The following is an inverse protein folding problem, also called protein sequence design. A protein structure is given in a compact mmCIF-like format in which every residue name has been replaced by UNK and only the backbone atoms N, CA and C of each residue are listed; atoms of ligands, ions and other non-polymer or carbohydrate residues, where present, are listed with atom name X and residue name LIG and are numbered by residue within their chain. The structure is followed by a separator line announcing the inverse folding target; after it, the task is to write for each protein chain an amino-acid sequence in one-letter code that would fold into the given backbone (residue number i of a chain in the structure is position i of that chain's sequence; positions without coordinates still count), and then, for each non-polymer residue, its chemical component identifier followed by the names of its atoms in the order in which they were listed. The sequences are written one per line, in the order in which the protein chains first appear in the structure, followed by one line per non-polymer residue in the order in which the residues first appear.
data_IF_258523705815
#
_entry.id   IF_258523705815
#
_cell.length_a   1.000
_cell.length_b   1.000
_cell.length_c   1.000
_cell.angle_alpha   90.00
_cell.angle_beta   90.00
_cell.angle_gamma   90.00
#
_symmetry.space_group_name_H-M   'P 1'
#
loop_
_entity.id
_entity.type
_entity.pdbx_description
1 polymer ?
#
# COMPACT_ATOMS: atom_id res chain seq x y z
N UNK A 1 -25.41 -19.85 -9.84
CA UNK A 1 -24.26 -19.17 -9.12
C UNK A 1 -23.52 -19.90 -8.92
N UNK A 2 -22.94 -19.98 -9.12
CA UNK A 2 -21.34 -20.75 -8.55
C UNK A 2 -20.33 -19.76 -7.63
N UNK A 3 -20.67 -20.37 -6.25
CA UNK A 3 -19.80 -19.09 -5.39
C UNK A 3 -18.19 -18.61 -5.80
N UNK A 4 -18.19 -17.83 -6.26
CA UNK A 4 -16.68 -17.22 -6.46
C UNK A 4 -16.06 -17.83 -5.03
N UNK A 5 -15.23 -18.49 -5.83
CA UNK A 5 -13.67 -19.42 -5.11
C UNK A 5 -13.31 -17.97 -4.12
N UNK A 6 -13.38 -18.35 -2.96
CA UNK A 6 -12.99 -17.25 -2.13
C UNK A 6 -11.23 -17.35 -2.32
N UNK A 7 -11.10 -16.44 -3.45
CA UNK A 7 -9.57 -15.94 -4.04
C UNK A 7 -8.73 -15.27 -3.10
N UNK A 8 -9.19 -14.47 -1.80
CA UNK A 8 -8.70 -13.71 -0.84
C UNK A 8 -7.78 -14.55 -0.12
N UNK A 9 -6.00 -14.09 0.25
CA UNK A 9 -5.16 -14.59 0.84
C UNK A 9 -4.65 -15.96 0.25
N UNK A 10 -5.07 -16.41 -1.07
CA UNK A 10 -4.55 -17.71 -1.42
C UNK A 10 -3.42 -17.46 -1.47
N UNK A 11 -2.21 -16.63 -1.40
CA UNK A 11 -1.08 -16.50 -1.61
C UNK A 11 -0.23 -15.36 -0.77
N UNK A 12 -0.65 -16.27 0.73
CA UNK A 12 -0.58 -15.53 2.14
C UNK A 12 1.45 -15.48 2.64
N UNK A 13 1.89 -16.91 1.51
CA UNK A 13 3.30 -16.94 1.81
C UNK A 13 4.51 -16.18 1.06
N UNK A 14 3.50 -15.07 0.42
CA UNK A 14 4.52 -14.03 -0.08
C UNK A 14 4.51 -12.76 0.56
N UNK A 15 3.96 -13.04 1.97
CA UNK A 15 4.36 -12.15 2.97
C UNK A 15 5.16 -12.69 4.14
N UNK A 16 5.50 -14.18 3.63
CA UNK A 16 6.81 -14.60 4.60
C UNK A 16 8.07 -14.06 4.66
N UNK A 17 8.45 -13.79 4.23
CA UNK A 17 9.55 -12.48 4.79
C UNK A 17 9.28 -11.61 5.19
N UNK A 18 8.57 -10.53 4.70
CA UNK A 18 8.17 -9.59 5.35
C UNK A 18 8.12 -9.96 6.85
N UNK A 19 7.08 -10.94 7.23
CA UNK A 19 6.98 -11.57 8.32
C UNK A 19 7.95 -12.11 9.34
N UNK A 20 8.99 -12.42 8.69
CA UNK A 20 10.13 -13.18 9.17
C UNK A 20 11.62 -11.72 9.55
N UNK A 21 11.24 -10.99 8.91
CA UNK A 21 11.91 -9.50 8.90
C UNK A 21 11.70 -8.83 10.04
N UNK A 22 10.21 -8.70 10.28
CA UNK A 22 9.32 -8.35 11.79
C UNK A 22 10.52 -8.88 13.03
N UNK A 23 10.62 -7.58 13.79
CA UNK A 23 11.24 -8.05 15.71
C UNK A 23 10.30 -8.42 16.07
N UNK A 24 9.82 -8.67 17.18
CA UNK A 24 9.28 -9.60 17.88
C UNK A 24 7.90 -8.54 18.26
N UNK A 25 8.12 -7.04 18.69
CA UNK A 25 7.92 -5.95 19.24
C UNK A 25 6.77 -5.70 17.85
N UNK A 26 7.69 -5.68 16.65
CA UNK A 26 6.32 -5.41 14.96
C UNK A 26 5.99 -6.05 14.84
N UNK A 27 6.30 -7.76 15.25
CA UNK A 27 5.29 -8.78 14.50
C UNK A 27 3.98 -8.83 15.72
N UNK A 28 3.90 -8.11 17.16
CA UNK A 28 2.71 -7.92 17.76
C UNK A 28 2.07 -6.96 17.64
N UNK A 29 2.70 -6.12 16.63
CA UNK A 29 1.67 -4.86 16.39
C UNK A 29 0.99 -5.07 14.68
N UNK A 30 2.02 -5.83 14.43
CA UNK A 30 1.48 -6.38 12.92
C UNK A 30 -0.09 -7.62 12.85
N UNK A 31 -0.98 -6.65 11.68
CA UNK A 31 -1.81 -7.17 11.97
C UNK A 31 -2.38 -7.97 10.06
N UNK A 32 -2.78 -8.96 9.91
CA UNK A 32 -3.20 -9.63 8.74
C UNK A 32 -5.18 -8.94 8.88
N UNK A 33 -4.87 -7.98 7.96
CA UNK A 33 -6.48 -8.22 7.76
C UNK A 33 -7.55 -9.51 7.28
N UNK A 34 -9.02 -9.49 7.84
CA UNK A 34 -9.68 -9.84 6.69
C UNK A 34 -10.25 -9.50 5.79
N UNK A 35 -10.72 -10.09 4.73
CA UNK A 35 -11.68 -9.66 3.63
C UNK A 35 -12.09 -8.51 3.55
N UNK A 36 -13.11 -8.44 4.62
CA UNK A 36 -14.12 -7.53 5.26
C UNK A 36 -13.51 -6.06 5.56
N UNK A 37 -12.22 -6.28 6.89
CA UNK A 37 -11.34 -5.35 6.92
C UNK A 37 -10.69 -4.81 6.09
N UNK A 38 -10.47 -5.29 5.01
CA UNK A 38 -9.49 -5.03 3.09
C UNK A 38 -10.41 -4.36 2.68
N UNK A 39 -11.59 -4.76 2.10
CA UNK A 39 -12.66 -4.04 1.76
C UNK A 39 -12.85 -2.85 2.36
N UNK A 40 -13.09 -2.57 3.17
CA UNK A 40 -13.52 -1.48 4.03
C UNK A 40 -12.50 -0.44 4.13
N UNK A 41 -11.56 -1.00 4.12
CA UNK A 41 -10.07 -0.04 4.08
C UNK A 41 -9.85 0.28 2.78
N UNK A 42 -10.34 -0.57 1.76
CA UNK A 42 -9.91 -0.02 0.43
C UNK A 42 -11.14 1.04 -0.10
N UNK A 43 -12.22 1.17 0.50
CA UNK A 43 -13.22 1.89 -0.05
C UNK A 43 -12.68 3.15 0.90
N UNK A 44 -12.03 3.47 2.19
CA UNK A 44 -11.70 4.56 3.15
C UNK A 44 -10.50 5.50 1.98
N UNK A 45 -9.87 3.98 1.14
CA UNK A 45 -8.74 4.84 0.74
C UNK A 45 -8.18 5.38 -0.86
N UNK A 46 -8.48 3.54 -1.57
CA UNK A 46 -7.83 3.60 -3.05
C UNK A 46 -9.26 3.77 -3.81
N UNK A 47 -10.52 3.65 -3.41
CA UNK A 47 -11.82 3.34 -3.76
C UNK A 47 -12.12 4.98 -3.93
N UNK A 48 -11.67 5.82 -3.51
CA UNK A 48 -12.13 7.55 -3.46
C UNK A 48 -11.39 7.98 -4.63
N UNK A 49 -10.16 7.26 -5.54
CA UNK A 49 -9.25 8.09 -6.49
C UNK A 49 -9.99 7.70 -7.49
N UNK A 50 -10.28 8.56 -8.77
CA UNK A 50 -10.35 8.11 -9.99
C UNK A 50 -10.16 7.13 -10.50
N UNK A 51 -10.26 6.08 -10.95
CA UNK A 51 -9.32 4.93 -12.05
C UNK A 51 -9.65 5.12 -13.46
N UNK A 52 -8.12 4.63 -14.07
CA UNK A 52 -8.38 4.63 -15.70
C UNK A 52 -9.11 2.96 -16.08
N UNK A 53 -8.77 3.28 -17.65
CA UNK A 53 -9.78 2.20 -17.99
C UNK A 53 -8.94 0.58 -17.95
N UNK A 54 -7.76 1.10 -17.42
CA UNK A 54 -6.84 -0.46 -16.73
C UNK A 54 -6.37 -0.29 -15.53
N UNK A 55 -7.81 -0.12 -14.57
CA UNK A 55 -7.95 -0.49 -12.94
C UNK A 55 -6.47 0.12 -12.39
N UNK A 56 -5.60 1.06 -12.81
CA UNK A 56 -4.70 1.74 -11.74
C UNK A 56 -5.25 3.29 -11.37
N UNK A 57 -4.93 4.10 -10.77
CA UNK A 57 -5.32 5.33 -10.17
C UNK A 57 -4.88 6.01 -11.64
N UNK A 58 -6.23 6.90 -11.51
CA UNK A 58 -5.83 8.10 -12.67
C UNK A 58 -5.29 9.54 -11.83
N UNK A 59 -3.98 9.26 -12.07
CA UNK A 59 -3.41 10.80 -11.57
C UNK A 59 -3.15 11.65 -12.52
N UNK A 60 -3.75 11.42 -13.94
CA UNK A 60 -3.55 12.74 -14.62
C UNK A 60 -5.16 13.68 -14.34
N UNK A 61 -5.76 13.38 -13.44
CA UNK A 61 -6.74 13.32 -12.92
C UNK A 61 -6.87 14.20 -11.34
N UNK A 62 -6.11 13.57 -10.78
CA UNK A 62 -5.48 13.77 -9.27
C UNK A 62 -4.96 14.89 -8.96
N UNK A 63 -5.11 15.94 -7.95
CA UNK A 63 -4.27 16.05 -7.22
C UNK A 63 -3.34 15.29 -6.49
N UNK A 64 -1.99 15.28 -6.41
CA UNK A 64 -0.91 14.25 -6.29
C UNK A 64 -0.20 15.50 -5.04
N UNK A 65 1.02 15.29 -3.77
CA UNK A 65 1.68 15.88 -3.13
C UNK A 65 3.31 15.61 -4.03
N UNK A 66 3.29 14.66 -4.03
CA UNK A 66 4.93 14.46 -4.96
C UNK A 66 4.23 12.77 -5.97
N UNK A 67 5.47 12.81 -7.13
CA UNK A 67 5.51 11.90 -7.57
C UNK A 67 6.66 11.51 -8.07
N UNK A 68 7.18 10.48 -8.05
CA UNK A 68 8.93 10.30 -8.92
C UNK A 68 8.85 8.94 -9.69
N UNK A 69 9.11 9.40 -10.74
CA UNK A 69 9.74 7.90 -12.05
C UNK A 69 11.00 8.04 -11.52
N UNK A 70 10.56 6.20 -11.05
CA UNK A 70 12.18 5.55 -10.69
C UNK A 70 13.32 5.76 -11.88
N UNK A 71 12.92 6.01 -13.36
CA UNK A 71 14.32 5.83 -14.23
C UNK A 71 14.58 7.41 -13.84
N UNK A 72 14.19 7.86 -13.00
CA UNK A 72 15.03 9.85 -12.76
C UNK A 72 15.39 9.51 -11.51
N UNK A 73 15.64 8.30 -10.81
CA UNK A 73 15.91 8.66 -9.47
C UNK A 73 17.08 7.83 -9.41
N UNK A 74 18.10 7.49 -8.71
CA UNK A 74 19.60 7.94 -7.85
C UNK A 74 19.02 6.47 -6.73
N UNK A 75 18.12 6.60 -6.24
CA UNK A 75 18.02 5.60 -5.27
C UNK A 75 17.52 4.08 -5.99
N UNK A 76 17.77 3.20 -5.07
CA UNK A 76 16.55 1.83 -5.40
C UNK A 76 15.24 2.24 -4.81
N UNK A 77 14.56 1.84 -5.29
CA UNK A 77 12.72 1.91 -5.20
C UNK A 77 12.27 1.90 -3.86
N UNK A 78 12.88 0.44 -2.86
CA UNK A 78 12.81 0.31 -1.39
C UNK A 78 12.75 1.64 -0.63
N UNK A 79 14.40 2.11 -1.35
CA UNK A 79 14.96 3.35 -0.35
C UNK A 79 13.75 4.26 -0.95
N UNK A 80 13.03 4.64 -1.91
CA UNK A 80 12.38 5.71 -2.17
C UNK A 80 11.09 5.83 -1.45
N UNK A 81 10.80 4.55 -1.72
CA UNK A 81 9.49 4.29 -1.07
C UNK A 81 9.80 4.09 0.69
N UNK A 82 10.38 3.81 1.19
CA UNK A 82 10.91 4.44 2.98
C UNK A 82 10.85 5.83 2.96
N UNK A 83 11.85 6.25 1.99
CA UNK A 83 11.70 8.05 2.13
C UNK A 83 10.10 8.68 2.16
N UNK A 84 9.20 8.29 1.33
CA UNK A 84 8.38 8.83 0.98
C UNK A 84 7.67 8.27 2.31
N UNK A 85 7.06 7.36 2.80
CA UNK A 85 6.68 6.70 4.03
C UNK A 85 7.29 7.78 4.98
N UNK A 86 8.91 8.03 5.41
CA UNK A 86 9.12 9.38 7.02
C UNK A 86 8.77 10.33 6.37
N UNK A 87 8.40 10.65 5.19
CA UNK A 87 8.36 12.35 4.64
C UNK A 87 6.78 12.55 5.08
N UNK A 88 5.96 11.37 4.44
CA UNK A 88 4.34 12.11 4.76
C UNK A 88 3.72 11.32 5.74
N UNK A 89 4.37 10.14 5.84
CA UNK A 89 3.43 9.63 7.39
C UNK A 89 3.91 9.81 9.01
N UNK A 90 3.01 10.21 10.18
CA UNK A 90 3.84 10.04 11.30
C UNK A 90 4.11 8.84 11.34
N UNK A 91 5.28 8.44 12.19
CA UNK A 91 5.62 7.27 12.21
C UNK A 91 5.05 6.05 13.04
N UNK A 92 4.07 6.79 13.77
CA UNK A 92 3.41 6.41 14.39
C UNK A 92 1.89 5.52 14.15
N UNK A 93 1.29 6.22 12.52
CA UNK A 93 0.54 6.12 11.99
C UNK A 93 0.20 4.56 11.48
N UNK A 94 -0.84 4.26 11.53
CA UNK A 94 -1.21 2.95 11.13
C UNK A 94 -0.97 2.99 9.26
N UNK A 95 -0.56 2.23 8.92
CA UNK A 95 -0.13 2.22 7.40
C UNK A 95 -0.54 0.58 7.12
N UNK A 96 -2.51 1.05 6.19
CA UNK A 96 -2.76 -0.45 5.43
C UNK A 96 -2.04 -0.69 4.18
N UNK A 97 -1.21 -1.40 3.98
CA UNK A 97 -0.54 -2.18 2.93
C UNK A 97 -1.62 -2.75 2.01
N UNK A 98 -2.02 -2.71 1.14
CA UNK A 98 -3.10 -3.11 -0.03
C UNK A 98 -2.31 -3.77 -1.35
N UNK A 99 -2.02 -5.00 -2.24
CA UNK A 99 -2.12 -5.33 -3.08
C UNK A 99 -2.60 -5.25 -4.34
N UNK A 100 -2.18 -4.96 -5.66
CA UNK A 100 -2.63 -5.37 -6.52
C UNK A 100 -3.63 -6.34 -7.10
N UNK A 101 -3.70 -7.39 -6.29
CA UNK A 101 -3.91 -8.24 -6.27
C UNK A 101 -4.65 -8.82 -4.83
N UNK A 102 -6.16 -9.53 -4.99
CA UNK A 102 -6.86 -9.91 -3.88
C UNK A 102 -5.94 -11.41 -3.07
N UNK A 103 -5.09 -11.67 -3.91
CA UNK A 103 -4.75 -13.01 -3.66
C UNK A 103 -3.64 -12.85 -2.63
N UNK A 104 -2.88 -11.60 -2.36
CA UNK A 104 -2.38 -11.56 -0.80
C UNK A 104 -3.11 -11.01 -0.08
N UNK A 105 -2.76 -11.25 1.55
CA UNK A 105 -4.50 -10.28 2.51
C UNK A 105 -3.36 -9.35 2.86
N UNK A 106 -4.13 -8.17 2.84
CA UNK A 106 -3.81 -6.76 3.48
C UNK A 106 -3.35 -6.98 5.17
N UNK A 107 -2.52 -6.05 4.82
CA UNK A 107 -1.46 -5.76 6.07
C UNK A 107 -1.68 -4.47 6.92
N UNK A 108 -1.82 -4.57 8.16
CA UNK A 108 -1.44 -3.40 8.97
C UNK A 108 -0.70 -3.58 10.12
N UNK A 109 0.61 -2.07 9.73
CA UNK A 109 1.60 -2.22 10.07
C UNK A 109 2.04 -0.61 10.84
N UNK A 110 2.55 -0.17 11.96
CA UNK A 110 2.81 1.13 11.94
C UNK A 110 3.70 1.43 10.89
N UNK A 111 3.80 2.51 10.67
CA UNK A 111 4.82 3.45 9.41
C UNK A 111 6.00 3.82 9.32
N UNK A 112 6.81 3.38 10.82
CA UNK A 112 8.16 3.13 11.16
C UNK A 112 8.54 2.08 10.69
N UNK A 113 7.58 0.65 10.40
CA UNK A 113 8.05 -0.55 10.63
C UNK A 113 8.00 -0.60 8.93
N UNK A 114 7.00 -0.27 8.14
CA UNK A 114 6.64 -0.04 6.77
C UNK A 114 7.67 0.52 6.12
N UNK A 115 8.48 1.60 6.53
CA UNK A 115 9.75 1.81 6.16
C UNK A 115 10.93 1.02 6.81
N UNK A 116 10.80 0.41 7.20
CA UNK A 116 12.09 -0.23 8.18
C UNK A 116 12.26 -1.31 7.04
N UNK A 117 11.39 -2.21 6.38
CA UNK A 117 10.69 -2.86 5.89
C UNK A 117 10.71 -3.05 4.39
N UNK A 118 10.63 -2.11 3.81
CA UNK A 118 10.04 -1.23 2.23
C UNK A 118 10.53 -2.57 1.30
N UNK A 119 11.89 -3.14 1.79
CA UNK A 119 12.23 -3.83 0.60
C UNK A 119 11.68 -4.91 0.36
N UNK A 120 11.46 -5.50 1.39
CA UNK A 120 10.41 -6.99 1.57
C UNK A 120 8.70 -6.89 1.06
N UNK A 121 8.46 -5.06 1.52
CA UNK A 121 6.93 -4.81 0.57
C UNK A 121 6.94 -4.69 -0.56
N UNK A 122 8.32 -4.03 -0.99
CA UNK A 122 8.29 -4.30 -2.38
C UNK A 122 8.59 -5.19 -3.28
N UNK A 123 8.92 -6.55 -2.60
CA UNK A 123 9.53 -7.82 -3.30
C UNK A 123 7.46 -8.75 -2.88
N UNK A 124 6.82 -8.20 -2.38
CA UNK A 124 5.69 -8.67 -2.41
C UNK A 124 5.12 -8.97 -4.03
N UNK A 125 5.10 -7.43 -4.18
CA UNK A 125 3.93 -7.53 -5.48
C UNK A 125 4.38 -6.21 -6.00
N UNK A 126 4.02 -6.35 -7.41
CA UNK A 126 4.29 -5.27 -7.98
C UNK A 126 3.47 -3.69 -8.10
N UNK A 127 2.34 -4.00 -7.35
CA UNK A 127 1.49 -2.98 -7.60
C UNK A 127 0.88 -3.22 -5.87
N UNK A 128 0.98 -2.03 -5.37
CA UNK A 128 1.09 -1.62 -4.00
C UNK A 128 0.36 -0.12 -3.24
N UNK A 129 -0.28 -0.24 -2.37
CA UNK A 129 -0.91 0.77 -1.90
C UNK A 129 -0.93 0.89 -0.63
N UNK A 130 0.05 1.93 -0.13
CA UNK A 130 0.10 2.24 1.76
C UNK A 130 -0.87 3.22 1.97
N UNK A 131 -1.57 3.25 2.99
CA UNK A 131 -2.70 3.94 3.27
C UNK A 131 -2.40 4.29 4.59
N UNK A 132 -1.80 5.62 4.73
CA UNK A 132 -1.40 6.02 6.72
C UNK A 132 -2.53 6.43 6.90
N UNK A 133 -3.81 6.28 7.58
CA UNK A 133 -5.22 5.78 8.61
C UNK A 133 -4.94 7.79 9.01
N UNK A 134 -4.15 7.85 9.92
CA UNK A 134 -4.16 9.12 10.93
C UNK A 134 -3.89 10.28 9.61
N UNK A 135 -2.82 10.09 8.98
CA UNK A 135 -2.35 11.43 8.01
C UNK A 135 -3.11 11.51 6.84
N UNK A 136 -4.14 10.78 6.39
CA UNK A 136 -5.04 10.75 5.44
C UNK A 136 -3.85 10.19 3.93
N UNK A 137 -2.64 10.08 4.22
CA UNK A 137 -2.13 10.07 3.18
C UNK A 137 -2.09 8.47 2.16
N UNK A 138 -2.24 8.45 1.01
CA UNK A 138 -2.19 7.28 0.08
C UNK A 138 -0.75 7.06 -0.69
N UNK A 139 0.07 6.43 -0.87
CA UNK A 139 1.51 6.38 -1.18
C UNK A 139 0.80 5.26 -2.12
N UNK A 140 1.12 5.30 -3.30
CA UNK A 140 0.99 4.31 -4.91
C UNK A 140 2.35 4.12 -4.74
N UNK A 141 2.68 2.58 -5.23
CA UNK A 141 3.81 2.08 -5.91
C UNK A 141 3.21 1.07 -7.12
N UNK A 142 3.89 1.87 -8.22
CA UNK A 142 3.55 1.14 -9.37
C UNK A 142 3.76 0.27 -10.24
N UNK A 143 4.54 -0.53 -10.41
CA UNK A 143 4.53 -1.65 -11.83
C UNK A 143 6.43 -1.09 -12.03
N UNK A 144 7.69 -1.22 -10.64
CA UNK A 144 8.62 -0.91 -11.05
C UNK A 144 8.59 0.85 -11.74
N UNK A 145 7.82 1.33 -12.33
CA UNK A 145 7.87 2.90 -12.91
C UNK A 145 7.56 4.11 -12.14
N UNK A 146 6.90 4.02 -11.20
CA UNK A 146 7.38 5.25 -10.06
C UNK A 146 6.28 5.24 -8.62
N UNK A 147 6.00 5.92 -8.24
CA UNK A 147 6.36 6.15 -6.29
C UNK A 147 4.67 7.52 -6.91
N UNK A 148 4.05 7.51 -6.23
CA UNK A 148 3.17 8.62 -5.84
C UNK A 148 2.58 8.96 -5.04
N UNK A 149 2.38 9.84 -4.30
CA UNK A 149 1.79 10.47 -3.24
C UNK A 149 1.07 11.33 -2.88
N UNK A 150 -0.34 11.21 -2.55
CA UNK A 150 -1.82 12.17 -1.95
C UNK A 150 -1.97 11.75 -1.18
N UNK A 151 -3.03 13.35 -0.91
CA UNK A 151 -3.72 12.58 0.17
C UNK A 151 -5.36 12.10 -0.55
N UNK A 152 -5.81 11.36 0.33
CA UNK A 152 -6.97 10.41 -0.01
C UNK A 152 -8.43 11.88 0.27
N UNK A 153 -9.51 11.91 -1.06
CA UNK A 153 -10.23 12.94 -1.09
C UNK A 153 -11.12 11.94 0.12
N UNK A 154 -11.50 13.46 0.94
CA UNK A 154 -12.56 13.33 1.88
C UNK A 154 -14.10 12.54 0.99
N UNK A 155 -14.64 12.86 0.01
CA UNK A 155 -15.96 12.40 -1.10
C UNK A 155 -15.23 11.68 -1.73
N UNK A 156 -15.64 10.49 -2.26
CA UNK A 156 -15.11 9.70 -3.35
C UNK A 156 -15.54 10.39 -4.53
N UNK A 157 -14.25 10.40 -5.40
CA UNK A 157 -14.99 11.78 -6.44
C UNK A 157 -15.96 10.61 -7.69
N UNK A 158 -17.03 11.10 -8.46
CA UNK A 158 -17.86 10.39 -8.96
C UNK A 158 -17.64 10.30 -10.52
#
# INVERSE_FOLDING_TARGET
MTPATDQYGTFRQRLDDLLRSLSTEERAEAMLLTRSESEHLYELSVARFPVTRWQGLDWENCAYLAQYAFADQADPEDILLARAVREHASMESLVVITWGNLTIPSMALPARSVARHADEVVAASDDIWLFAIEDNILIEYWHHDRLTIARVPETATP
#
